data_IF_993319031412
#
_entry.id   IF_993319031412
#
_cell.length_a   1.000
_cell.length_b   1.000
_cell.length_c   1.000
_cell.angle_alpha   90.00
_cell.angle_beta   90.00
_cell.angle_gamma   90.00
#
_symmetry.space_group_name_H-M   'P 1'
#
loop_
_entity.id
_entity.type
_entity.pdbx_description
1 polymer ?
#
# COMPACT_ATOMS: atom_id res chain seq x y z
N UNK A 1 3.27 19.30 5.29
CA UNK A 1 3.42 18.17 6.63
C UNK A 1 2.30 17.36 6.28
N UNK A 2 2.45 15.37 6.31
CA UNK A 2 1.68 14.84 6.20
C UNK A 2 0.36 14.82 6.68
N UNK A 3 -0.70 14.87 5.69
CA UNK A 3 -2.01 15.55 5.98
C UNK A 3 -2.39 14.13 6.75
N UNK A 4 -2.64 12.71 5.99
CA UNK A 4 -3.07 11.37 5.69
C UNK A 4 -2.13 10.40 6.35
N UNK A 5 -1.80 10.54 7.55
CA UNK A 5 -0.59 9.44 8.08
C UNK A 5 -1.00 8.00 7.78
N UNK A 6 -0.53 7.03 7.40
CA UNK A 6 -0.44 5.79 7.00
C UNK A 6 0.53 4.95 7.14
N UNK A 7 0.68 3.21 7.68
CA UNK A 7 1.67 2.29 7.96
C UNK A 7 0.99 1.18 7.98
N UNK A 8 1.64 0.22 7.84
CA UNK A 8 1.37 -0.99 7.88
C UNK A 8 0.65 -1.94 8.89
N UNK A 9 0.94 -1.45 9.76
CA UNK A 9 0.03 -1.99 11.37
C UNK A 9 -1.26 -1.30 11.27
N UNK A 10 -1.12 -0.20 11.03
CA UNK A 10 -2.53 0.42 10.57
C UNK A 10 -3.61 -0.23 9.86
N UNK A 11 -2.71 -0.51 8.95
CA UNK A 11 -3.64 -1.45 7.60
C UNK A 11 -3.75 -2.98 7.98
N UNK A 12 -2.93 -3.64 8.69
CA UNK A 12 -3.67 -4.87 9.13
C UNK A 12 -4.63 -4.33 10.49
N UNK A 13 -4.70 -3.15 11.01
CA UNK A 13 -5.64 -3.17 12.40
C UNK A 13 -7.04 -3.28 11.32
N UNK A 14 -7.38 -2.43 9.88
CA UNK A 14 -7.92 -2.04 9.71
C UNK A 14 -8.95 -3.29 9.13
N UNK A 15 -7.05 -4.22 8.41
CA UNK A 15 -8.20 -5.87 7.74
C UNK A 15 -8.44 -6.70 8.92
N UNK A 16 -8.12 -6.95 10.09
CA UNK A 16 -8.46 -7.88 11.19
C UNK A 16 -9.81 -7.00 11.65
N UNK A 17 -10.53 -5.55 11.73
CA UNK A 17 -11.54 -4.99 12.31
C UNK A 17 -12.42 -4.92 11.18
N UNK A 18 -12.33 -5.88 9.47
CA UNK A 18 -12.94 -5.84 8.49
C UNK A 18 -13.37 -4.32 8.20
N UNK A 19 -12.71 -3.25 8.11
CA UNK A 19 -12.90 -1.91 7.89
C UNK A 19 -12.44 -1.25 6.46
N UNK A 20 -12.13 -2.48 5.64
CA UNK A 20 -12.33 -2.48 4.10
C UNK A 20 -13.24 -3.03 3.66
N UNK A 21 -14.08 -2.51 2.87
CA UNK A 21 -15.37 -2.93 2.26
C UNK A 21 -14.88 -3.29 0.49
N UNK A 22 -13.59 -2.90 0.03
CA UNK A 22 -13.20 -3.27 -1.56
C UNK A 22 -11.58 -3.39 -1.17
N UNK A 23 -10.97 -4.55 -2.54
CA UNK A 23 -10.08 -4.40 -2.34
C UNK A 23 -8.78 -2.95 -2.73
N UNK A 24 -9.50 -2.13 -3.44
CA UNK A 24 -9.41 -0.89 -4.07
C UNK A 24 -9.17 0.23 -2.61
N UNK A 25 -9.88 0.13 -1.63
CA UNK A 25 -9.95 0.61 -0.14
C UNK A 25 -8.41 0.76 0.27
N UNK A 26 -7.45 -1.05 0.32
CA UNK A 26 -6.91 -1.64 0.55
C UNK A 26 -5.58 -1.26 0.13
N UNK A 27 -6.00 -1.22 -1.38
CA UNK A 27 -4.66 -0.98 -2.26
C UNK A 27 -4.58 0.27 -1.91
N UNK A 28 -5.72 1.40 -1.75
CA UNK A 28 -5.20 3.21 -1.66
C UNK A 28 -4.14 3.45 -0.40
N UNK A 29 -4.65 2.57 0.44
CA UNK A 29 -3.96 2.75 1.99
C UNK A 29 -2.55 2.15 1.86
N UNK A 30 -2.31 1.35 0.86
CA UNK A 30 -0.80 1.05 0.85
C UNK A 30 -0.33 1.81 -0.18
N UNK A 31 -0.59 2.51 -1.34
CA UNK A 31 -0.15 3.66 -2.03
C UNK A 31 -0.36 4.92 -1.17
N UNK A 32 -0.74 5.00 -0.30
CA UNK A 32 -1.22 6.64 0.54
C UNK A 32 0.45 6.21 1.62
N UNK A 33 0.89 4.96 2.10
CA UNK A 33 2.08 4.79 2.77
C UNK A 33 3.19 4.97 2.05
N UNK A 34 3.14 5.08 0.71
CA UNK A 34 4.34 5.50 -0.70
C UNK A 34 4.34 7.16 -0.73
N UNK A 35 3.25 7.32 -0.77
CA UNK A 35 2.92 8.70 -1.45
C UNK A 35 3.36 9.67 -0.23
N UNK A 36 2.88 9.43 1.14
CA UNK A 36 3.18 10.29 2.03
C UNK A 36 5.06 10.02 2.55
N UNK A 37 5.81 8.93 2.29
CA UNK A 37 7.14 8.48 2.24
C UNK A 37 7.46 9.57 1.44
N UNK A 38 7.38 9.68 -0.30
CA UNK A 38 7.72 10.20 -0.99
C UNK A 38 7.48 12.15 -0.93
N UNK A 39 6.07 12.33 -0.59
CA UNK A 39 6.00 13.74 0.49
C UNK A 39 6.79 14.21 1.50
N UNK A 40 7.54 13.42 2.35
CA UNK A 40 8.12 13.80 3.63
C UNK A 40 9.72 13.82 3.60
N UNK A 41 10.07 12.56 2.59
CA UNK A 41 11.49 12.36 2.66
C UNK A 41 12.02 12.95 1.08
N UNK A 42 13.42 13.80 1.42
CA UNK A 42 13.84 14.01 0.03
C UNK A 42 14.62 12.90 -0.66
N UNK A 43 14.28 13.34 -2.03
CA UNK A 43 14.47 12.47 -3.52
C UNK A 43 15.66 11.85 -2.90
N UNK A 44 16.79 12.01 -2.19
CA UNK A 44 18.13 11.94 -2.58
C UNK A 44 18.20 10.64 -1.33
N UNK A 45 17.46 10.79 -0.07
CA UNK A 45 16.89 10.32 0.94
C UNK A 45 17.58 8.67 0.60
N UNK A 46 17.75 7.78 1.42
CA UNK A 46 17.63 5.78 1.32
C UNK A 46 15.90 5.55 1.57
N UNK A 47 15.75 6.58 2.32
CA UNK A 47 13.59 6.10 2.37
C UNK A 47 13.26 5.93 1.07
N UNK A 48 13.80 7.35 0.86
CA UNK A 48 12.89 7.60 -0.92
C UNK A 48 13.42 6.70 -1.41
N UNK A 49 13.99 6.48 -1.61
CA UNK A 49 14.78 5.37 -2.78
C UNK A 49 14.02 3.97 -2.54
N UNK A 50 14.16 3.38 -1.23
CA UNK A 50 13.67 2.39 -0.95
C UNK A 50 12.19 2.23 -0.79
N UNK A 51 11.82 3.35 -0.66
CA UNK A 51 10.30 3.13 -1.30
C UNK A 51 10.38 2.74 -2.58
N UNK A 52 10.50 3.54 -3.60
CA UNK A 52 10.33 3.56 -4.79
C UNK A 52 10.48 2.06 -5.25
N UNK A 53 11.66 1.25 -4.40
CA UNK A 53 12.12 -0.14 -5.19
C UNK A 53 10.50 -0.78 -4.41
N UNK A 54 10.88 -0.95 -3.33
CA UNK A 54 9.35 -1.34 -2.62
C UNK A 54 8.01 -1.15 -3.51
N UNK A 55 7.73 -0.19 -3.34
CA UNK A 55 6.37 -0.13 -4.03
C UNK A 55 6.63 -0.78 -5.38
N UNK A 56 7.34 -0.28 -6.66
CA UNK A 56 7.58 -1.52 -7.67
C UNK A 56 7.36 -2.96 -7.52
N UNK A 57 7.91 -3.47 -6.50
CA UNK A 57 7.52 -5.36 -5.85
C UNK A 57 5.94 -5.36 -5.56
N UNK A 58 5.39 -4.41 -4.70
CA UNK A 58 4.60 -4.33 -3.90
C UNK A 58 3.18 -4.78 -4.97
N UNK A 59 3.57 -3.30 -5.92
CA UNK A 59 2.44 -3.13 -6.63
C UNK A 59 2.22 -4.13 -8.17
N UNK A 60 3.74 -4.42 -8.58
CA UNK A 60 3.63 -5.76 -9.57
C UNK A 60 3.56 -6.87 -9.55
N UNK A 61 4.25 -7.47 -8.65
CA UNK A 61 3.62 -8.62 -7.99
C UNK A 61 2.70 -9.11 -7.15
N UNK A 62 2.85 -8.46 -5.88
CA UNK A 62 2.06 -8.74 -4.13
C UNK A 62 0.32 -8.25 -4.86
N UNK A 63 -0.19 -6.98 -5.51
CA UNK A 63 -1.16 -6.51 -5.61
C UNK A 63 -1.83 -7.55 -6.99
N UNK A 64 -1.07 -7.68 -8.24
CA UNK A 64 -1.66 -8.22 -9.09
C UNK A 64 -2.10 -9.38 -9.08
N UNK A 65 -0.98 -10.24 -8.33
CA UNK A 65 -1.39 -11.92 -7.53
C UNK A 65 -3.01 -12.05 -6.98
N UNK A 66 -2.99 -10.72 -5.79
CA UNK A 66 -3.87 -10.33 -5.20
C UNK A 66 -5.29 -10.69 -5.90
N UNK A 67 -4.93 -9.68 -6.79
CA UNK A 67 -6.43 -9.59 -7.92
C UNK A 67 -6.37 -10.92 -8.22
N UNK A 68 -5.61 -11.11 -9.05
CA UNK A 68 -5.98 -12.84 -10.21
C UNK A 68 -6.64 -13.84 -8.86
N UNK A 69 -6.36 -14.05 -7.71
CA UNK A 69 -6.76 -14.99 -6.79
C UNK A 69 -8.28 -14.20 -6.14
N UNK A 70 -8.27 -13.25 -6.03
CA UNK A 70 -9.99 -12.71 -5.88
C UNK A 70 -10.70 -12.81 -7.45
N UNK A 71 -10.08 -12.96 -8.30
CA UNK A 71 -11.51 -13.03 -9.46
C UNK A 71 -11.64 -14.77 -9.76
N UNK A 72 -10.83 -15.49 -9.23
CA UNK A 72 -10.35 -16.63 -9.20
C UNK A 72 -11.70 -17.41 -8.24
N UNK A 73 -11.92 -16.12 -6.92
CA UNK A 73 -12.53 -17.54 -5.91
C UNK A 73 -14.51 -16.74 -6.57
N UNK A 74 -14.23 -15.82 -7.63
CA UNK A 74 -15.96 -15.24 -8.18
C UNK A 74 -16.24 -16.38 -8.93
N UNK A 75 -15.20 -17.54 -9.72
CA UNK A 75 -16.04 -18.25 -11.04
C UNK A 75 -15.72 -19.66 -10.30
#
# INVERSE_FOLDING_TARGET
VIEYPMDLFTINSKLENNQYTSLKEFEKDIRLIFCNCYTYNDIKSKEYCSGRILESILMKNGMKKLFFMIDKQEN
#
